data_IF_022057773331
#
_entry.id   IF_022057773331
#
_cell.length_a   1.000
_cell.length_b   1.000
_cell.length_c   1.000
_cell.angle_alpha   90.00
_cell.angle_beta   90.00
_cell.angle_gamma   90.00
#
_symmetry.space_group_name_H-M   'P 1'
#
loop_
_entity.id
_entity.type
_entity.pdbx_description
1 polymer ?
#
# COMPACT_ATOMS: atom_id res chain seq x y z
N UNK A 1 -11.13 38.78 -19.51
CA UNK A 1 -12.28 38.44 -19.35
C UNK A 1 -12.82 37.79 -19.82
N UNK A 2 -14.01 36.69 -19.73
CA UNK A 2 -15.04 36.93 -18.69
C UNK A 2 -15.20 36.20 -17.71
N UNK A 3 -15.72 37.06 -16.77
CA UNK A 3 -16.21 36.52 -15.13
C UNK A 3 -17.11 35.44 -15.38
N UNK A 4 -17.77 34.58 -15.24
CA UNK A 4 -19.26 33.51 -15.13
C UNK A 4 -19.21 33.55 -13.76
N UNK A 5 -19.68 34.11 -12.70
CA UNK A 5 -20.50 33.83 -11.37
C UNK A 5 -21.65 33.14 -11.69
N UNK A 6 -21.74 31.75 -11.38
CA UNK A 6 -23.12 30.94 -11.44
C UNK A 6 -23.40 30.72 -9.80
N UNK A 7 -24.79 31.37 -10.00
CA UNK A 7 -25.67 31.41 -8.90
C UNK A 7 -25.86 30.09 -8.26
N UNK A 8 -25.96 30.71 -6.89
CA UNK A 8 -26.37 29.70 -5.59
C UNK A 8 -27.62 30.10 -5.16
N UNK A 9 -29.02 29.38 -5.78
CA UNK A 9 -30.05 29.51 -5.05
C UNK A 9 -30.39 28.71 -3.86
N UNK A 10 -30.40 28.83 -2.82
CA UNK A 10 -30.59 28.03 -0.93
C UNK A 10 -31.60 28.55 -0.86
N UNK A 11 -32.75 27.62 -1.12
CA UNK A 11 -34.29 27.66 -0.63
C UNK A 11 -34.83 26.10 0.08
N UNK A 12 -33.75 27.07 1.13
CA UNK A 12 -34.32 25.48 2.05
C UNK A 12 -35.19 25.52 2.97
N UNK A 13 -36.45 24.97 2.53
CA UNK A 13 -37.46 24.65 3.52
C UNK A 13 -37.10 24.37 4.91
N UNK A 14 -37.43 25.18 6.07
CA UNK A 14 -36.92 24.99 7.08
C UNK A 14 -38.11 23.87 7.72
N UNK A 15 -37.84 22.69 7.79
CA UNK A 15 -38.75 21.80 8.54
C UNK A 15 -37.65 21.42 10.23
N UNK A 16 -38.40 21.96 11.08
CA UNK A 16 -37.85 22.05 12.46
C UNK A 16 -37.70 20.41 12.61
N UNK A 17 -35.86 19.91 12.67
CA UNK A 17 -35.62 18.23 12.88
C UNK A 17 -35.67 18.32 14.22
N UNK A 18 -36.64 17.60 15.19
CA UNK A 18 -36.61 17.21 16.51
C UNK A 18 -35.69 16.01 16.54
N UNK A 19 -34.53 15.84 16.99
CA UNK A 19 -33.56 15.05 17.34
C UNK A 19 -34.38 13.49 17.61
N UNK A 20 -33.60 12.97 17.10
CA UNK A 20 -34.06 11.36 17.73
C UNK A 20 -34.25 11.18 19.02
N UNK A 21 -35.63 11.35 19.52
CA UNK A 21 -35.22 10.70 21.18
C UNK A 21 -35.10 9.97 21.57
N UNK A 22 -34.47 8.65 20.86
CA UNK A 22 -33.66 7.73 21.44
C UNK A 22 -32.02 7.90 21.85
N UNK A 23 -31.88 9.41 21.17
CA UNK A 23 -30.87 9.54 21.32
C UNK A 23 -30.26 10.82 22.45
N UNK A 24 -31.51 11.05 23.41
CA UNK A 24 -30.86 12.82 23.25
C UNK A 24 -30.15 12.44 24.32
N UNK A 25 -29.89 11.57 25.37
CA UNK A 25 -28.69 11.10 26.50
C UNK A 25 -27.96 10.96 26.36
N UNK A 26 -27.47 10.22 25.21
CA UNK A 26 -25.91 10.07 24.62
C UNK A 26 -25.41 11.21 23.89
N UNK A 27 -26.37 12.01 22.88
CA UNK A 27 -25.90 13.14 22.27
C UNK A 27 -25.38 14.46 23.55
N UNK A 28 -26.57 14.41 24.17
CA UNK A 28 -26.21 15.39 25.52
C UNK A 28 -24.53 15.00 26.44
N UNK A 29 -24.45 13.67 26.30
CA UNK A 29 -23.25 13.35 27.18
C UNK A 29 -22.18 13.09 26.60
N UNK A 30 -22.22 13.10 25.23
CA UNK A 30 -20.74 12.62 24.04
C UNK A 30 -20.23 13.83 23.76
N UNK A 31 -20.86 15.23 23.84
CA UNK A 31 -20.40 16.39 23.04
C UNK A 31 -18.85 16.83 23.40
N UNK A 32 -18.68 16.82 24.54
CA UNK A 32 -17.44 16.68 25.42
C UNK A 32 -17.06 15.38 25.85
N UNK A 33 -15.47 15.54 25.92
CA UNK A 33 -14.61 14.51 26.88
C UNK A 33 -13.68 15.22 27.72
N UNK A 34 -12.93 14.54 28.61
CA UNK A 34 -12.18 15.41 29.39
C UNK A 34 -10.83 15.49 28.96
N UNK A 35 -10.23 16.99 28.82
CA UNK A 35 -8.78 17.49 28.00
C UNK A 35 -7.53 16.66 28.05
N UNK A 36 -7.64 15.47 29.13
CA UNK A 36 -6.66 15.10 29.40
C UNK A 36 -6.58 13.89 28.65
N UNK A 37 -7.61 13.04 27.52
CA UNK A 37 -7.90 11.99 27.03
C UNK A 37 -6.64 13.04 25.81
N UNK A 38 -5.88 11.75 25.36
CA UNK A 38 -5.40 12.70 24.23
C UNK A 38 -4.95 11.52 22.83
N UNK A 39 -5.48 10.60 22.99
CA UNK A 39 -5.51 9.78 21.37
C UNK A 39 -6.97 9.20 21.28
N UNK A 40 -7.02 8.57 20.22
CA UNK A 40 -8.51 7.75 19.83
C UNK A 40 -9.27 7.14 20.47
N UNK A 41 -8.26 5.85 21.22
CA UNK A 41 -8.55 4.84 21.80
C UNK A 41 -8.85 5.54 23.07
N UNK A 42 -8.26 6.31 23.54
CA UNK A 42 -8.68 7.12 25.08
C UNK A 42 -9.99 7.73 25.10
N UNK A 43 -10.23 8.63 23.70
CA UNK A 43 -11.83 8.96 23.58
C UNK A 43 -12.74 8.04 23.55
N UNK A 44 -12.52 7.15 22.31
CA UNK A 44 -13.46 6.15 22.18
C UNK A 44 -14.14 5.19 23.41
N UNK A 45 -13.12 4.73 24.20
CA UNK A 45 -13.13 3.73 25.05
C UNK A 45 -14.11 4.85 26.20
N UNK A 46 -14.00 5.85 26.44
CA UNK A 46 -14.39 6.99 27.69
C UNK A 46 -15.48 7.25 27.18
N UNK A 47 -16.02 7.71 26.02
CA UNK A 47 -17.28 7.57 25.07
C UNK A 47 -18.24 6.35 25.35
N UNK A 48 -17.65 5.00 25.12
CA UNK A 48 -18.55 3.97 24.87
C UNK A 48 -18.82 2.94 26.15
N UNK A 49 -17.93 3.04 27.14
CA UNK A 49 -17.81 2.82 28.29
C UNK A 49 -18.81 2.24 28.95
N UNK A 50 -19.86 2.65 29.09
CA UNK A 50 -20.94 2.54 29.45
C UNK A 50 -22.32 2.35 28.87
N UNK A 51 -22.24 2.10 27.45
CA UNK A 51 -23.38 1.79 26.47
C UNK A 51 -22.70 0.37 26.09
N UNK A 52 -24.24 -0.37 25.93
CA UNK A 52 -24.02 -1.53 25.61
C UNK A 52 -24.59 -1.88 24.14
N UNK A 53 -25.44 -1.11 23.10
CA UNK A 53 -25.67 -1.38 22.00
C UNK A 53 -24.65 -0.71 20.89
N UNK A 54 -23.96 -1.50 19.52
CA UNK A 54 -23.41 -1.19 18.69
C UNK A 54 -23.70 0.34 17.98
N UNK A 55 -24.88 0.51 18.30
CA UNK A 55 -25.71 1.88 17.52
C UNK A 55 -25.86 2.99 18.69
N UNK A 56 -25.81 2.88 19.65
CA UNK A 56 -25.51 3.69 21.14
C UNK A 56 -23.72 4.30 20.69
N UNK A 57 -23.14 3.14 20.38
CA UNK A 57 -21.64 3.98 20.85
C UNK A 57 -21.05 4.35 19.76
N UNK A 58 -21.79 3.94 18.57
CA UNK A 58 -21.48 4.72 16.64
C UNK A 58 -21.81 5.94 16.86
N UNK A 59 -23.09 5.97 17.69
CA UNK A 59 -23.95 7.33 17.80
C UNK A 59 -23.15 8.35 19.11
N UNK A 60 -22.43 7.75 19.97
CA UNK A 60 -21.66 8.92 21.26
C UNK A 60 -20.59 9.18 20.31
N UNK A 61 -20.19 8.16 19.24
CA UNK A 61 -18.38 8.72 18.54
C UNK A 61 -18.90 9.72 17.48
N UNK A 62 -19.78 9.53 16.65
CA UNK A 62 -20.70 10.63 15.38
C UNK A 62 -21.05 12.43 16.23
N UNK A 63 -21.31 12.04 17.35
CA UNK A 63 -21.78 12.84 18.34
C UNK A 63 -20.37 14.10 18.48
N UNK A 64 -19.71 13.19 19.46
CA UNK A 64 -18.32 13.69 19.55
C UNK A 64 -17.78 14.35 18.48
N UNK A 65 -17.28 13.76 17.32
CA UNK A 65 -16.94 14.20 15.59
C UNK A 65 -17.11 15.31 15.51
N UNK A 66 -18.65 14.94 15.31
CA UNK A 66 -19.21 16.44 14.17
C UNK A 66 -19.58 17.51 15.62
N UNK A 67 -19.14 17.83 17.03
CA UNK A 67 -19.26 18.68 17.44
C UNK A 67 -17.61 19.54 17.79
N UNK A 68 -16.73 18.59 17.75
CA UNK A 68 -15.35 18.90 18.06
C UNK A 68 -14.15 18.80 16.99
N UNK A 69 -15.08 18.22 15.98
CA UNK A 69 -13.93 18.77 14.49
C UNK A 69 -14.39 19.48 13.86
N UNK A 70 -13.43 20.41 13.15
CA UNK A 70 -13.95 21.56 12.35
C UNK A 70 -13.38 21.27 10.86
N UNK A 71 -14.29 21.80 10.20
CA UNK A 71 -13.86 21.39 8.37
C UNK A 71 -12.21 22.77 8.17
N UNK A 72 -11.64 21.92 7.61
CA UNK A 72 -10.04 22.67 7.11
C UNK A 72 -10.12 23.18 5.75
N UNK A 73 -10.93 24.51 5.44
CA UNK A 73 -10.45 24.56 4.04
C UNK A 73 -9.18 25.00 3.60
N UNK A 74 -8.19 25.21 4.21
CA UNK A 74 -6.96 25.76 3.91
C UNK A 74 -6.14 23.99 3.48
N UNK A 75 -6.89 23.24 3.77
CA UNK A 75 -6.39 21.51 3.28
C UNK A 75 -7.05 21.14 2.12
N UNK A 76 -8.27 21.77 1.54
CA UNK A 76 -9.02 21.52 0.50
C UNK A 76 -7.84 21.43 -0.94
N UNK A 77 -7.05 22.00 -0.95
CA UNK A 77 -6.50 21.82 -2.75
C UNK A 77 -4.72 21.80 -2.43
N UNK A 78 -4.78 20.96 -0.93
CA UNK A 78 -3.35 21.13 -0.83
C UNK A 78 -2.80 19.35 -0.85
N UNK A 79 -1.90 19.25 -1.09
CA UNK A 79 -1.55 17.72 -1.67
C UNK A 79 -0.48 17.28 -0.35
N UNK A 80 -1.22 17.00 1.12
CA UNK A 80 -1.12 16.60 2.79
C UNK A 80 -0.85 14.81 2.03
N UNK A 81 1.17 14.99 2.09
CA UNK A 81 1.24 13.60 2.13
C UNK A 81 1.36 12.96 3.60
N UNK A 82 0.46 12.29 4.16
CA UNK A 82 1.24 11.74 5.48
C UNK A 82 1.92 9.83 5.59
N UNK A 83 2.38 9.68 6.15
CA UNK A 83 3.50 8.86 5.72
C UNK A 83 2.80 7.09 6.53
N UNK A 84 0.87 7.69 7.13
CA UNK A 84 0.42 6.84 7.75
C UNK A 84 -0.70 7.03 8.33
N UNK A 85 -1.93 6.99 8.28
CA UNK A 85 -3.44 6.85 8.25
C UNK A 85 -3.28 7.37 9.92
N UNK A 86 -2.79 6.73 10.48
CA UNK A 86 -2.16 6.77 12.33
C UNK A 86 -1.85 8.60 12.42
N UNK A 87 -0.83 8.61 11.77
CA UNK A 87 -0.55 10.25 11.54
C UNK A 87 -1.27 11.23 11.27
N UNK A 88 -2.15 10.78 10.42
CA UNK A 88 -3.14 11.46 10.06
C UNK A 88 -4.40 11.42 11.27
N UNK A 89 -4.69 10.52 11.72
CA UNK A 89 -5.74 10.66 13.17
C UNK A 89 -5.17 10.93 14.28
N UNK A 90 -3.60 11.05 14.49
CA UNK A 90 -3.03 11.27 15.53
C UNK A 90 -2.89 13.84 15.34
N UNK A 91 -2.87 14.00 14.39
CA UNK A 91 -3.33 15.31 13.84
C UNK A 91 -4.48 16.14 14.08
N UNK A 92 -5.54 15.11 13.21
CA UNK A 92 -7.08 15.64 13.50
C UNK A 92 -7.33 15.68 15.17
N UNK A 93 -6.57 14.32 15.81
CA UNK A 93 -6.92 14.94 17.34
C UNK A 93 -6.62 15.85 18.14
N UNK A 94 -5.49 16.28 17.41
CA UNK A 94 -4.71 17.27 17.93
C UNK A 94 -4.95 18.87 17.70
N UNK A 95 -5.04 19.09 16.44
CA UNK A 95 -5.70 19.92 15.96
C UNK A 95 -7.04 20.44 16.01
N UNK A 96 -8.32 19.12 16.13
CA UNK A 96 -9.16 19.34 16.25
C UNK A 96 -10.14 20.11 14.64
N UNK A 97 -9.48 19.96 13.60
CA UNK A 97 -9.62 20.36 11.95
C UNK A 97 -9.27 19.03 11.09
N UNK A 98 -9.94 18.87 9.92
CA UNK A 98 -9.47 18.09 8.70
C UNK A 98 -10.10 18.08 7.83
N UNK A 99 -10.22 17.65 6.49
CA UNK A 99 -11.43 17.40 5.32
C UNK A 99 -11.73 16.38 5.59
N UNK A 100 -12.82 15.69 4.32
CA UNK A 100 -13.69 14.80 4.67
C UNK A 100 -13.05 13.16 5.32
N UNK A 101 -11.36 13.18 4.22
CA UNK A 101 -10.57 11.99 4.69
C UNK A 101 -10.81 11.81 6.03
N UNK A 102 -9.68 12.58 6.66
CA UNK A 102 -9.53 13.35 8.30
C UNK A 102 -10.48 12.75 8.91
N UNK A 103 -12.12 12.72 9.02
CA UNK A 103 -13.39 12.71 9.43
C UNK A 103 -13.54 11.51 9.39
N UNK A 104 -13.68 10.64 8.10
CA UNK A 104 -13.68 9.67 8.05
C UNK A 104 -12.69 8.46 8.58
N UNK A 105 -11.23 8.93 8.52
CA UNK A 105 -10.30 8.45 9.18
C UNK A 105 -10.63 7.55 11.07
N UNK A 106 -10.92 9.36 11.32
CA UNK A 106 -11.04 9.39 12.74
C UNK A 106 -12.16 8.77 13.36
N UNK A 107 -13.47 8.54 12.76
CA UNK A 107 -14.34 7.77 12.63
C UNK A 107 -13.92 5.89 13.01
N UNK A 108 -13.44 5.39 11.90
CA UNK A 108 -13.00 4.75 11.41
C UNK A 108 -11.87 3.92 12.66
N UNK A 109 -11.07 4.42 12.80
CA UNK A 109 -10.19 4.65 14.05
C UNK A 109 -10.95 4.64 15.49
N UNK A 110 -11.95 5.15 15.71
CA UNK A 110 -12.73 5.20 17.00
C UNK A 110 -13.47 3.44 16.85
N UNK A 111 -14.09 3.24 15.77
CA UNK A 111 -14.83 2.39 16.08
C UNK A 111 -13.83 1.26 16.13
N UNK A 112 -12.62 1.08 15.25
CA UNK A 112 -11.32 0.08 15.40
C UNK A 112 -11.49 -0.58 16.79
N UNK A 113 -10.88 0.44 17.64
CA UNK A 113 -10.63 0.54 18.83
C UNK A 113 -11.86 -0.04 19.69
N UNK A 114 -13.19 0.07 19.80
CA UNK A 114 -14.20 -0.91 20.24
C UNK A 114 -14.39 -1.97 19.79
N UNK A 115 -13.98 -2.67 18.98
CA UNK A 115 -14.34 -3.99 18.00
C UNK A 115 -15.49 -3.29 16.71
N UNK A 116 -15.64 -2.35 16.54
CA UNK A 116 -16.73 -2.01 15.70
C UNK A 116 -16.08 -1.73 14.46
N UNK A 117 -16.29 -3.24 13.42
CA UNK A 117 -16.42 -3.29 12.01
C UNK A 117 -16.90 -2.20 10.86
N UNK A 118 -15.93 -1.32 10.69
CA UNK A 118 -16.03 0.02 10.03
C UNK A 118 -15.43 -0.23 8.86
N UNK A 119 -15.48 0.70 7.39
CA UNK A 119 -15.02 0.74 6.18
C UNK A 119 -14.82 2.08 6.30
N UNK A 120 -13.94 2.77 5.41
CA UNK A 120 -13.69 4.27 4.88
C UNK A 120 -13.88 3.94 3.05
N UNK A 121 -14.65 4.80 3.17
CA UNK A 121 -15.15 5.14 1.55
C UNK A 121 -14.88 5.80 0.83
N UNK A 122 -14.20 5.83 -0.32
CA UNK A 122 -13.84 7.34 -1.25
C UNK A 122 -15.26 7.43 -2.68
N UNK A 123 -15.36 7.88 -2.72
CA UNK A 123 -16.83 8.47 -4.25
C UNK A 123 -16.68 9.64 -4.20
N UNK A 124 -17.82 10.24 -4.70
CA UNK A 124 -18.31 11.37 -4.89
C UNK A 124 -19.96 11.63 -4.63
N UNK A 125 -20.52 12.72 -4.39
CA UNK A 125 -21.44 13.24 -4.02
C UNK A 125 -22.27 13.80 -4.93
N UNK A 126 -23.65 14.01 -4.49
CA UNK A 126 -24.38 15.29 -5.31
C UNK A 126 -25.43 15.58 -4.49
N UNK A 127 -26.15 16.89 -4.77
CA UNK A 127 -27.21 17.62 -4.21
C UNK A 127 -28.56 17.09 -4.90
N UNK A 128 -29.42 16.81 -3.58
CA UNK A 128 -30.88 15.91 -3.43
C UNK A 128 -31.64 17.08 -5.21
N UNK A 129 -31.40 18.37 -4.37
CA UNK A 129 -32.82 18.87 -5.11
C UNK A 129 -32.55 19.25 -6.81
N UNK A 130 -30.87 19.55 -7.04
CA UNK A 130 -30.36 20.34 -8.11
C UNK A 130 -29.97 18.52 -8.89
N UNK A 131 -29.50 17.65 -8.90
CA UNK A 131 -29.15 16.67 -8.64
C UNK A 131 -27.77 17.18 -9.71
N UNK A 132 -26.69 17.84 -8.96
CA UNK A 132 -25.68 18.78 -9.58
C UNK A 132 -24.70 17.58 -8.64
N UNK A 133 -23.47 17.18 -9.36
CA UNK A 133 -22.54 16.50 -9.10
C UNK A 133 -21.95 16.94 -8.24
N UNK A 134 -21.03 16.84 -7.23
CA UNK A 134 -19.96 17.83 -6.42
C UNK A 134 -18.33 17.79 -7.58
N UNK A 135 -18.38 18.65 -7.70
CA UNK A 135 -16.69 19.01 -8.26
C UNK A 135 -15.59 18.53 -7.25
N UNK A 136 -15.73 17.88 -6.21
CA UNK A 136 -14.83 17.46 -5.58
C UNK A 136 -15.25 15.59 -4.91
N UNK A 137 -14.47 15.31 -4.59
CA UNK A 137 -14.30 14.05 -4.31
C UNK A 137 -14.45 13.78 -2.81
N UNK A 138 -15.48 12.89 -2.43
CA UNK A 138 -15.63 12.79 -0.92
C UNK A 138 -15.45 11.33 0.02
N UNK A 139 -15.04 11.19 1.25
CA UNK A 139 -15.16 10.07 1.91
C UNK A 139 -16.02 10.16 3.34
N UNK A 140 -16.41 9.16 3.46
CA UNK A 140 -17.33 8.46 4.52
C UNK A 140 -16.99 7.12 4.97
N UNK A 141 -17.92 6.89 5.50
CA UNK A 141 -17.80 5.34 6.81
C UNK A 141 -19.40 4.53 6.53
N UNK A 142 -18.84 3.23 6.20
CA UNK A 142 -19.99 2.20 6.70
C UNK A 142 -19.97 1.66 7.87
N UNK A 143 -20.54 1.01 8.80
CA UNK A 143 -20.39 0.15 9.67
C UNK A 143 -21.54 -0.90 9.53
N UNK A 144 -20.98 -1.61 10.39
CA UNK A 144 -21.67 -2.92 10.70
C UNK A 144 -22.54 -3.17 11.64
N UNK A 145 -23.75 -3.20 11.83
CA UNK A 145 -24.46 -3.80 12.66
C UNK A 145 -25.38 -4.60 12.47
N UNK A 146 -25.48 -5.59 13.40
CA UNK A 146 -26.09 -6.89 13.26
C UNK A 146 -25.95 -7.49 12.17
N UNK A 147 -25.16 -7.39 11.44
CA UNK A 147 -25.05 -8.03 10.09
C UNK A 147 -25.26 -7.56 9.08
N UNK A 148 -25.63 -5.92 8.87
CA UNK A 148 -26.36 -5.21 7.64
C UNK A 148 -25.27 -4.06 7.99
N UNK A 149 -25.12 -3.66 6.83
CA UNK A 149 -24.00 -2.40 6.32
C UNK A 149 -25.01 -1.20 6.34
N UNK A 150 -24.67 -0.38 7.14
CA UNK A 150 -25.26 1.06 7.34
C UNK A 150 -24.11 2.04 7.10
N UNK A 151 -24.74 3.44 6.75
CA UNK A 151 -23.58 4.78 6.29
C UNK A 151 -23.49 5.70 7.53
N UNK A 152 -22.43 6.19 7.40
CA UNK A 152 -22.41 7.03 8.18
C UNK A 152 -21.61 8.22 7.69
N UNK A 153 -21.57 9.94 7.59
CA UNK A 153 -21.02 10.93 7.01
C UNK A 153 -20.76 12.15 8.52
N UNK A 154 -19.76 12.01 9.16
CA UNK A 154 -19.10 13.26 9.78
C UNK A 154 -18.85 14.15 9.18
N UNK A 155 -18.65 14.45 8.00
CA UNK A 155 -18.10 15.82 7.74
C UNK A 155 -19.65 16.16 7.33
N UNK A 156 -20.43 15.71 6.60
CA UNK A 156 -21.87 16.65 6.22
C UNK A 156 -22.67 16.58 7.41
N UNK A 157 -22.25 15.66 7.88
CA UNK A 157 -23.09 15.66 9.64
C UNK A 157 -22.68 17.36 10.48
N UNK A 158 -21.63 17.63 10.67
CA UNK A 158 -20.59 18.30 11.19
C UNK A 158 -21.18 19.90 10.66
N UNK A 159 -21.33 20.13 9.31
CA UNK A 159 -21.53 21.51 8.53
C UNK A 159 -21.20 21.41 7.39
N UNK A 160 -21.51 22.76 6.64
CA UNK A 160 -21.96 22.88 5.45
C UNK A 160 -20.96 24.14 5.06
N UNK A 161 -21.08 24.48 3.60
CA UNK A 161 -20.15 25.96 3.07
C UNK A 161 -21.49 26.38 2.96
N UNK A 162 -21.58 27.77 3.60
CA UNK A 162 -22.11 28.78 2.37
C UNK A 162 -21.84 29.45 1.56
N UNK A 163 -23.01 30.17 1.06
CA UNK A 163 -22.92 30.97 -0.27
C UNK A 163 -21.39 31.42 -0.60
N UNK A 164 -20.70 31.92 0.75
CA UNK A 164 -19.46 32.51 0.32
C UNK A 164 -18.43 31.78 0.64
N UNK A 165 -18.40 30.32 0.69
CA UNK A 165 -17.36 29.31 0.72
C UNK A 165 -17.24 29.30 2.26
N UNK A 166 -17.98 30.03 3.77
CA UNK A 166 -16.98 30.06 4.44
C UNK A 166 -18.32 28.48 5.34
N UNK A 167 -17.09 27.91 6.13
CA UNK A 167 -17.39 26.92 6.59
C UNK A 167 -18.51 27.39 7.83
N UNK A 168 -19.55 26.63 7.70
CA UNK A 168 -20.17 26.76 9.09
C UNK A 168 -20.43 25.59 9.98
N UNK A 169 -20.59 25.41 10.88
CA UNK A 169 -20.17 24.38 12.32
C UNK A 169 -21.62 24.06 12.72
N UNK A 170 -22.30 23.96 11.81
CA UNK A 170 -23.68 23.41 12.25
C UNK A 170 -24.17 22.07 12.26
N UNK A 171 -24.36 21.13 12.99
CA UNK A 171 -25.27 19.79 13.12
C UNK A 171 -25.91 19.31 12.56
N UNK A 172 -26.20 18.52 11.93
CA UNK A 172 -27.42 17.54 10.79
C UNK A 172 -27.73 16.51 11.38
N UNK A 173 -28.46 15.90 11.52
CA UNK A 173 -28.79 14.53 12.29
C UNK A 173 -28.78 13.37 11.06
N UNK A 174 -28.70 13.93 9.30
CA UNK A 174 -29.62 13.69 8.22
C UNK A 174 -28.37 12.54 8.20
N UNK A 175 -27.06 12.20 8.30
CA UNK A 175 -26.14 11.88 7.81
C UNK A 175 -25.62 9.96 8.70
N UNK A 176 -26.82 9.80 9.87
CA UNK A 176 -26.41 8.63 10.57
C UNK A 176 -27.20 7.54 10.72
N UNK A 177 -26.71 6.65 10.41
CA UNK A 177 -27.24 5.16 10.48
C UNK A 177 -27.93 4.49 9.09
N UNK A 178 -27.33 5.41 7.77
CA UNK A 178 -28.32 5.59 6.65
C UNK A 178 -28.16 4.07 5.97
N UNK A 179 -29.33 3.26 5.47
CA UNK A 179 -29.50 2.29 4.75
C UNK A 179 -28.88 2.34 3.32
N UNK A 180 -28.45 1.22 2.86
CA UNK A 180 -27.58 1.35 1.33
C UNK A 180 -28.63 2.30 0.11
N UNK A 181 -29.50 1.74 0.12
CA UNK A 181 -30.58 1.71 -1.01
C UNK A 181 -31.17 3.46 -0.80
N UNK A 182 -31.21 4.27 0.17
CA UNK A 182 -31.18 5.70 0.67
C UNK A 182 -30.03 6.70 0.44
N UNK A 183 -28.79 5.75 0.57
CA UNK A 183 -27.20 6.41 0.64
C UNK A 183 -27.09 6.63 -0.66
N UNK A 184 -27.10 5.47 -1.50
CA UNK A 184 -26.50 5.94 -3.24
C UNK A 184 -27.42 6.61 -3.67
N UNK A 185 -28.35 7.66 -3.36
CA UNK A 185 -29.23 8.40 -4.45
C UNK A 185 -28.20 9.66 -4.46
N UNK A 186 -27.26 9.73 -3.13
CA UNK A 186 -26.93 10.89 -2.73
C UNK A 186 -25.29 10.56 -2.65
N UNK A 187 -24.62 9.57 -2.67
CA UNK A 187 -23.62 9.43 -2.20
C UNK A 187 -23.12 8.06 -3.19
N UNK A 188 -22.18 8.27 -3.84
CA UNK A 188 -21.48 7.30 -4.70
C UNK A 188 -20.54 6.73 -4.86
N UNK A 189 -19.72 5.18 -4.14
CA UNK A 189 -18.91 4.86 -3.86
C UNK A 189 -18.27 4.76 -5.53
N UNK A 190 -16.73 4.51 -5.22
CA UNK A 190 -16.21 4.88 -6.52
C UNK A 190 -15.89 3.68 -7.62
N UNK A 191 -15.82 2.94 -6.47
CA UNK A 191 -15.79 1.03 -6.35
C UNK A 191 -17.43 0.72 -5.79
N UNK A 192 -18.16 -0.12 -6.85
CA UNK A 192 -19.73 -0.44 -6.60
C UNK A 192 -19.71 -1.55 -5.64
N UNK A 193 -18.63 -2.15 -5.23
CA UNK A 193 -18.80 -3.23 -4.04
C UNK A 193 -19.35 -2.79 -3.08
N UNK A 194 -18.44 -1.13 -2.78
CA UNK A 194 -19.40 -0.78 -1.38
C UNK A 194 -20.26 0.25 -1.64
N UNK A 195 -21.06 -0.19 -2.50
CA UNK A 195 -22.59 -0.04 -2.28
C UNK A 195 -23.21 -0.69 -1.55
N UNK A 196 -22.81 -2.07 -1.08
CA UNK A 196 -23.83 -2.91 0.16
C UNK A 196 -25.08 -3.20 -0.77
N UNK A 197 -25.41 -3.21 -2.04
CA UNK A 197 -26.61 -3.66 -2.51
C UNK A 197 -26.31 -4.73 -3.46
N UNK A 198 -27.57 -5.75 -3.90
CA UNK A 198 -27.66 -6.75 -4.29
C UNK A 198 -27.56 -6.56 -5.61
N UNK A 199 -28.23 -5.62 -6.21
CA UNK A 199 -28.50 -4.82 -7.30
C UNK A 199 -27.57 -3.15 -7.46
N UNK A 200 -26.08 -3.18 -7.69
CA UNK A 200 -25.70 -2.00 -7.60
C UNK A 200 -25.75 -0.85 -8.63
N UNK A 201 -25.88 0.20 -8.33
CA UNK A 201 -26.21 1.14 -8.96
C UNK A 201 -25.29 1.25 -10.29
N UNK A 202 -24.92 1.58 -11.38
CA UNK A 202 -23.83 2.26 -12.15
C UNK A 202 -23.98 3.52 -12.43
N UNK A 203 -22.69 4.10 -12.64
CA UNK A 203 -22.37 5.58 -12.80
C UNK A 203 -23.18 6.11 -13.86
N UNK A 204 -23.54 4.83 -14.57
CA UNK A 204 -24.91 5.35 -15.75
C UNK A 204 -25.89 5.48 -15.55
N UNK A 205 -26.18 4.60 -14.58
CA UNK A 205 -27.91 4.61 -13.84
C UNK A 205 -27.84 6.01 -13.19
N UNK A 206 -26.70 6.15 -12.34
CA UNK A 206 -26.98 7.43 -11.14
C UNK A 206 -27.29 8.57 -11.90
N UNK A 207 -25.97 8.54 -13.08
CA UNK A 207 -26.32 9.95 -14.25
C UNK A 207 -27.51 10.08 -15.08
N UNK A 208 -28.30 8.86 -15.27
CA UNK A 208 -29.56 9.08 -15.99
C UNK A 208 -30.36 9.39 -14.71
N UNK A 209 -30.27 8.95 -13.44
CA UNK A 209 -31.20 8.83 -12.32
C UNK A 209 -32.08 8.04 -12.48
N UNK A 210 -31.80 6.58 -12.83
CA UNK A 210 -32.60 5.42 -12.73
C UNK A 210 -32.33 4.89 -11.64
N UNK A 211 -33.43 4.87 -10.50
CA UNK A 211 -32.81 3.72 -9.50
C UNK A 211 -33.97 3.02 -9.32
N UNK A 212 -34.33 2.38 -10.59
CA UNK A 212 -35.41 0.90 -10.91
C UNK A 212 -34.82 -0.06 -10.25
N UNK A 213 -33.66 -0.22 -10.00
CA UNK A 213 -32.53 -1.24 -9.60
C UNK A 213 -32.93 -1.41 -8.21
N UNK A 214 -33.03 -0.51 -7.61
CA UNK A 214 -33.20 -0.56 -5.80
C UNK A 214 -34.98 -1.09 -5.31
N UNK A 215 -35.72 -1.44 -6.39
CA UNK A 215 -36.84 -1.83 -6.10
C UNK A 215 -36.83 -3.68 -6.70
N UNK A 216 -35.93 -3.99 -7.33
CA UNK A 216 -35.24 -5.51 -7.79
C UNK A 216 -34.07 -5.87 -6.65
N UNK A 217 -34.73 -7.47 -7.14
CA UNK A 217 -34.24 -8.44 -6.36
C UNK A 217 -32.99 -8.42 -6.99
N UNK A 218 -31.39 -8.21 -6.76
CA UNK A 218 -30.69 -8.56 -7.72
C UNK A 218 -29.14 -10.04 -6.71
N UNK A 219 -28.23 -10.26 -7.38
CA UNK A 219 -27.72 -11.38 -7.26
C UNK A 219 -26.06 -10.93 -7.16
N UNK A 220 -25.96 -9.68 -7.04
CA UNK A 220 -24.56 -9.26 -6.42
C UNK A 220 -24.09 -9.98 -4.92
N UNK A 221 -23.45 -10.71 -4.70
CA UNK A 221 -22.90 -10.89 -3.66
C UNK A 221 -21.66 -10.24 -3.34
N UNK A 222 -22.16 -9.05 -2.64
CA UNK A 222 -20.90 -7.79 -2.12
C UNK A 222 -20.17 -8.54 -1.34
N UNK A 223 -20.98 -9.43 -0.40
CA UNK A 223 -20.69 -9.79 0.90
C UNK A 223 -18.80 -11.01 0.41
N UNK A 224 -19.26 -11.48 -0.23
CA UNK A 224 -18.27 -12.60 -1.20
C UNK A 224 -17.47 -11.76 -1.65
N UNK A 225 -17.94 -11.22 -2.43
CA UNK A 225 -16.99 -10.19 -3.48
C UNK A 225 -15.64 -9.48 -2.19
N UNK A 226 -15.97 -8.82 -1.35
CA UNK A 226 -15.21 -8.08 -0.34
C UNK A 226 -14.38 -9.37 0.17
N UNK A 227 -14.90 -10.40 0.71
CA UNK A 227 -14.15 -11.21 1.75
C UNK A 227 -13.36 -11.97 0.58
N UNK A 228 -13.57 -12.20 -0.88
CA UNK A 228 -12.29 -12.58 -1.86
C UNK A 228 -11.27 -11.81 -1.93
N UNK A 229 -11.82 -10.18 -2.27
CA UNK A 229 -10.44 -9.39 -2.14
C UNK A 229 -9.82 -9.08 -1.09
N UNK A 230 -10.30 -8.82 0.02
CA UNK A 230 -9.46 -9.02 1.20
C UNK A 230 -8.39 -9.62 1.06
N UNK A 231 -8.41 -10.85 0.53
CA UNK A 231 -7.33 -12.19 0.46
C UNK A 231 -6.50 -12.07 -0.55
N UNK A 232 -6.83 -10.88 -1.40
CA UNK A 232 -5.43 -10.93 -2.61
C UNK A 232 -4.51 -10.12 -2.49
N UNK A 233 -3.26 -10.47 -3.31
CA UNK A 233 -2.32 -9.02 -3.45
C UNK A 233 -3.05 -7.96 -3.58
N UNK A 234 -2.43 -6.52 -3.21
CA UNK A 234 -2.96 -5.30 -3.33
C UNK A 234 -2.49 -5.03 -4.74
N UNK A 235 -1.89 -5.38 -5.39
CA UNK A 235 -2.01 -5.16 -7.01
C UNK A 235 -3.25 -5.69 -7.66
N UNK A 236 -3.47 -6.93 -7.49
CA UNK A 236 -4.96 -7.92 -8.06
C UNK A 236 -6.00 -7.18 -7.56
N UNK A 237 -5.91 -6.89 -5.80
CA UNK A 237 -7.47 -5.70 -5.73
C UNK A 237 -7.57 -4.75 -6.42
N UNK A 238 -6.14 -3.43 -6.71
CA UNK A 238 -6.54 -2.39 -7.81
C UNK A 238 -7.06 -2.71 -8.79
N UNK A 239 -6.45 -3.38 -9.32
CA UNK A 239 -6.55 -4.04 -10.87
C UNK A 239 -8.32 -4.44 -11.02
N UNK A 240 -8.65 -5.16 -10.13
CA UNK A 240 -9.62 -5.40 -9.72
C UNK A 240 -11.06 -4.53 -9.25
N UNK A 241 -10.60 -3.39 -8.81
CA UNK A 241 -11.27 -2.42 -8.21
C UNK A 241 -11.68 -1.22 -9.97
N UNK A 242 -10.35 -1.37 -10.28
CA UNK A 242 -10.33 -0.61 -11.57
C UNK A 242 -10.98 -0.70 -12.88
N UNK A 243 -10.98 -1.93 -13.42
CA UNK A 243 -12.43 -3.01 -13.60
C UNK A 243 -13.67 -2.90 -13.53
N UNK A 244 -14.10 -2.90 -11.85
CA UNK A 244 -15.47 -2.67 -11.41
C UNK A 244 -16.11 -1.48 -11.77
N UNK A 245 -15.00 -0.29 -11.70
CA UNK A 245 -15.12 1.29 -11.86
C UNK A 245 -15.40 1.51 -13.37
N UNK A 246 -14.57 0.75 -14.05
CA UNK A 246 -14.90 1.20 -16.07
C UNK A 246 -16.18 0.23 -16.06
N UNK A 247 -16.42 -0.88 -15.88
CA UNK A 247 -17.84 -1.24 -15.80
C UNK A 247 -18.95 -0.75 -15.36
N UNK A 248 -18.93 0.15 -14.27
CA UNK A 248 -20.12 0.91 -13.58
C UNK A 248 -19.98 2.09 -14.80
N UNK A 249 -18.95 2.43 -15.54
CA UNK A 249 -19.30 3.44 -16.55
C UNK A 249 -18.73 4.83 -15.97
N UNK A 250 -17.97 5.47 -16.86
CA UNK A 250 -17.21 6.80 -16.98
C UNK A 250 -17.68 8.38 -16.83
N UNK A 251 -18.45 8.26 -16.24
CA UNK A 251 -19.24 9.69 -16.58
C UNK A 251 -19.21 10.85 -16.15
N UNK A 252 -18.36 11.20 -15.36
CA UNK A 252 -18.11 12.13 -14.62
C UNK A 252 -16.43 12.22 -14.05
N UNK A 253 -15.66 13.62 -14.11
CA UNK A 253 -14.44 13.49 -14.05
C UNK A 253 -13.49 13.10 -12.83
N UNK A 254 -14.14 12.75 -12.28
CA UNK A 254 -14.29 12.41 -10.69
C UNK A 254 -13.59 10.88 -10.58
N UNK A 255 -14.30 10.54 -11.67
CA UNK A 255 -14.19 8.83 -12.14
C UNK A 255 -13.62 8.74 -12.76
N UNK A 256 -13.02 9.65 -13.53
CA UNK A 256 -11.74 9.46 -14.35
C UNK A 256 -9.97 9.62 -13.86
N UNK A 257 -10.78 10.61 -13.06
CA UNK A 257 -9.48 10.89 -11.34
C UNK A 257 -8.93 9.91 -11.00
N UNK A 258 -10.11 9.27 -10.18
CA UNK A 258 -9.93 7.88 -9.34
C UNK A 258 -8.94 6.68 -10.35
N UNK A 259 -9.24 6.43 -11.63
CA UNK A 259 -9.03 5.23 -12.64
C UNK A 259 -7.58 6.09 -13.09
N UNK A 260 -7.35 6.79 -13.03
CA UNK A 260 -5.68 7.56 -13.39
C UNK A 260 -5.12 7.01 -12.14
N UNK A 261 -5.30 7.91 -11.33
CA UNK A 261 -4.94 7.24 -10.11
C UNK A 261 -4.83 5.66 -9.38
N UNK A 262 -5.34 5.16 -9.75
CA UNK A 262 -5.31 3.47 -9.23
C UNK A 262 -4.33 2.64 -10.31
N UNK A 263 -4.33 3.40 -11.47
CA UNK A 263 -3.61 2.93 -12.85
C UNK A 263 -2.34 3.26 -12.73
N UNK A 264 -1.78 4.91 -11.65
CA UNK A 264 -0.52 4.80 -11.44
C UNK A 264 0.04 4.06 -10.70
N UNK A 265 -0.78 3.92 -9.90
CA UNK A 265 -0.64 3.27 -8.35
C UNK A 265 -0.12 1.64 -8.55
N UNK A 266 -0.43 0.83 -9.36
CA UNK A 266 -0.53 -0.49 -10.38
C UNK A 266 0.99 0.28 -11.14
N UNK A 267 1.44 0.68 -11.64
CA UNK A 267 2.45 1.08 -12.24
C UNK A 267 3.90 1.27 -11.46
N UNK A 268 3.66 1.74 -10.40
CA UNK A 268 4.84 2.24 -9.30
C UNK A 268 4.90 0.53 -8.56
N UNK A 269 3.70 -0.03 -8.50
CA UNK A 269 3.64 -1.53 -7.27
C UNK A 269 4.44 -2.69 -8.65
N UNK A 270 3.91 -2.54 -9.99
CA UNK A 270 4.99 -3.24 -10.42
C UNK A 270 6.29 -2.87 -10.75
N UNK A 271 6.88 -1.69 -11.03
CA UNK A 271 8.24 -1.17 -10.89
C UNK A 271 8.69 -1.22 -9.69
N UNK A 272 8.12 -1.14 -8.40
CA UNK A 272 8.83 -1.66 -7.01
C UNK A 272 8.66 -2.98 -6.85
N UNK A 273 7.66 -4.49 -7.01
CA UNK A 273 7.95 -5.48 -7.55
C UNK A 273 9.75 -5.69 -8.38
N UNK A 274 9.47 -5.59 -9.67
CA UNK A 274 10.82 -4.99 -10.56
C UNK A 274 12.15 -4.77 -9.55
N UNK A 275 12.17 -3.77 -8.87
CA UNK A 275 13.16 -3.16 -8.31
C UNK A 275 13.43 -4.30 -7.12
N UNK A 276 12.66 -4.74 -6.33
CA UNK A 276 12.92 -5.57 -5.29
C UNK A 276 13.49 -6.73 -5.92
N UNK A 277 12.96 -7.43 -6.94
CA UNK A 277 13.41 -8.62 -7.73
C UNK A 277 14.74 -8.16 -8.34
N UNK A 278 15.29 -7.47 -8.87
CA UNK A 278 16.73 -6.77 -9.47
C UNK A 278 17.62 -6.47 -8.28
N UNK A 279 17.27 -6.11 -7.40
CA UNK A 279 18.23 -6.17 -6.08
C UNK A 279 18.70 -7.08 -5.80
N UNK A 280 17.37 -8.32 -5.08
CA UNK A 280 17.79 -9.35 -5.08
C UNK A 280 18.92 -10.75 -5.58
N UNK A 281 18.65 -9.93 -7.20
CA UNK A 281 19.83 -10.81 -8.11
C UNK A 281 21.02 -10.17 -8.23
N UNK A 282 21.25 -8.48 -7.69
CA UNK A 282 22.20 -8.08 -7.61
C UNK A 282 23.18 -8.49 -6.67
N UNK A 283 22.63 -8.69 -5.38
CA UNK A 283 23.02 -9.24 -4.36
C UNK A 283 23.50 -10.52 -4.69
N UNK A 284 23.27 -11.43 -5.21
CA UNK A 284 23.33 -12.58 -5.61
C UNK A 284 24.29 -12.50 -6.23
N UNK A 285 25.04 -11.87 -7.32
CA UNK A 285 26.09 -11.25 -8.24
C UNK A 285 26.68 -10.65 -7.59
N UNK A 286 26.77 -9.93 -6.00
CA UNK A 286 27.59 -9.27 -5.69
C UNK A 286 28.62 -10.80 -4.54
N UNK A 287 27.38 -11.38 -3.87
CA UNK A 287 28.09 -12.61 -3.43
C UNK A 287 28.80 -13.69 -4.26
N UNK A 288 28.30 -14.12 -5.00
CA UNK A 288 29.03 -14.65 -6.31
C UNK A 288 30.57 -14.10 -6.29
N UNK A 289 30.33 -13.30 -6.53
CA UNK A 289 31.82 -12.32 -7.09
C UNK A 289 32.57 -12.55 -5.77
N UNK A 290 32.48 -12.58 -4.38
CA UNK A 290 33.21 -12.71 -3.24
C UNK A 290 33.37 -13.93 -2.97
N UNK A 291 32.39 -15.17 -3.46
CA UNK A 291 32.77 -16.58 -3.48
C UNK A 291 33.82 -17.43 -4.35
N UNK A 292 33.71 -16.04 -5.57
CA UNK A 292 34.83 -16.41 -6.56
C UNK A 292 36.36 -15.61 -6.02
N UNK A 293 35.99 -14.56 -5.21
CA UNK A 293 37.45 -13.98 -4.80
C UNK A 293 37.86 -14.55 -3.87
N UNK A 294 37.23 -15.52 -2.66
CA UNK A 294 37.69 -16.11 -2.07
C UNK A 294 38.51 -17.50 -2.17
N UNK A 295 37.76 -18.12 -3.82
CA UNK A 295 38.31 -19.13 -4.18
C UNK A 295 39.80 -18.80 -4.26
N UNK A 296 39.79 -17.38 -5.16
CA UNK A 296 41.24 -16.75 -6.46
C UNK A 296 42.39 -16.84 -5.16
N UNK A 297 41.75 -16.35 -3.55
CA UNK A 297 42.93 -15.83 -2.55
C UNK A 297 43.32 -17.17 -2.06
N UNK A 298 42.43 -18.65 -1.70
CA UNK A 298 43.03 -19.57 -1.24
C UNK A 298 43.71 -20.37 -2.10
N UNK A 299 43.57 -20.31 -4.04
CA UNK A 299 44.72 -19.96 -4.74
C UNK A 299 45.89 -19.89 -4.53
N UNK A 300 45.86 -18.08 -4.78
CA UNK A 300 46.98 -17.68 -4.32
C UNK A 300 47.90 -17.83 -2.85
N UNK A 301 47.23 -18.44 -2.01
CA UNK A 301 47.74 -18.72 -0.74
C UNK A 301 48.49 -20.34 -1.24
N UNK A 302 48.05 -21.06 -1.69
CA UNK A 302 48.69 -22.38 -2.33
C UNK A 302 49.64 -22.08 -2.84
N UNK A 303 49.64 -20.87 -4.09
CA UNK A 303 50.76 -20.55 -4.90
C UNK A 303 52.34 -20.29 -3.70
N UNK A 304 51.17 -19.23 -3.06
CA UNK A 304 52.51 -18.76 -1.96
C UNK A 304 53.40 -19.97 -0.87
N UNK A 305 52.32 -21.30 -0.90
CA UNK A 305 52.94 -22.39 -0.51
C UNK A 305 54.26 -23.29 -1.39
N UNK A 306 53.93 -23.50 -2.21
CA UNK A 306 54.66 -23.38 -3.32
C UNK A 306 55.91 -23.17 -3.88
N UNK A 307 55.66 -21.86 -4.02
CA UNK A 307 56.98 -21.08 -4.47
C UNK A 307 57.85 -20.66 -2.88
N UNK A 308 57.33 -21.36 -1.98
CA UNK A 308 58.38 -21.37 -0.76
C UNK A 308 58.37 -22.69 -0.39
N UNK A 309 58.65 -23.70 -1.25
CA UNK A 309 58.55 -25.19 -1.11
C UNK A 309 57.69 -25.98 0.17
N UNK A 310 57.18 -25.09 0.34
CA UNK A 310 56.57 -26.23 1.68
C UNK A 310 57.17 -25.70 2.96
N UNK A 311 58.24 -24.98 2.91
CA UNK A 311 59.18 -25.02 4.15
C UNK A 311 59.01 -23.89 5.13
N UNK A 312 58.61 -22.74 4.62
CA UNK A 312 58.88 -21.27 5.14
C UNK A 312 57.38 -20.64 4.97
N UNK A 313 56.70 -20.90 5.80
CA UNK A 313 56.59 -21.42 7.35
C UNK A 313 56.35 -23.34 6.74
N UNK A 314 56.57 -24.40 7.74
CA UNK A 314 56.16 -25.78 7.30
C UNK A 314 55.05 -25.98 7.54
N UNK A 315 54.35 -26.19 6.17
CA UNK A 315 53.07 -26.01 5.80
C UNK A 315 52.81 -28.19 6.09
N UNK A 316 51.61 -28.16 7.01
CA UNK A 316 51.65 -30.11 7.00
C UNK A 316 51.00 -30.32 5.33
N UNK A 317 50.69 -31.74 5.20
CA UNK A 317 49.92 -32.70 4.45
C UNK A 317 48.13 -32.01 4.00
N UNK A 318 48.10 -31.96 5.71
CA UNK A 318 46.31 -31.58 5.63
C UNK A 318 45.70 -30.15 5.36
N UNK A 319 47.06 -29.34 6.28
CA UNK A 319 47.14 -27.61 5.17
C UNK A 319 47.01 -27.57 4.00
N UNK A 320 47.74 -27.94 3.31
CA UNK A 320 47.80 -27.86 1.89
C UNK A 320 46.22 -28.37 1.37
N UNK A 321 45.99 -29.52 1.54
CA UNK A 321 44.68 -30.47 0.99
C UNK A 321 43.60 -29.33 1.30
N UNK A 322 43.43 -29.03 2.60
CA UNK A 322 42.24 -27.77 3.04
C UNK A 322 42.56 -26.51 2.19
N UNK A 323 43.46 -26.04 2.09
CA UNK A 323 43.77 -24.79 1.25
C UNK A 323 43.08 -24.73 -0.38
N UNK A 324 43.88 -26.00 -0.82
CA UNK A 324 43.14 -26.26 -2.20
C UNK A 324 41.94 -26.89 -2.53
N UNK A 325 40.92 -27.20 -1.37
CA UNK A 325 39.55 -27.46 -1.55
C UNK A 325 38.83 -26.42 -1.00
N UNK A 326 39.31 -25.52 -0.41
CA UNK A 326 38.61 -24.24 -0.34
C UNK A 326 38.60 -23.88 -0.98
N UNK A 327 39.77 -23.29 -2.24
CA UNK A 327 39.88 -22.89 -3.56
C UNK A 327 38.55 -23.24 -4.47
N UNK A 328 39.11 -24.75 -4.46
CA UNK A 328 37.68 -25.42 -5.69
C UNK A 328 36.26 -24.86 -4.73
N UNK A 329 36.10 -25.47 -3.90
CA UNK A 329 34.85 -25.05 -2.96
C UNK A 329 34.68 -23.45 -3.14
N UNK A 330 35.04 -22.87 -3.29
CA UNK A 330 34.92 -21.19 -3.39
C UNK A 330 34.31 -20.44 -4.61
N UNK A 331 35.43 -21.27 -5.47
CA UNK A 331 35.54 -20.74 -7.14
C UNK A 331 34.26 -21.29 -7.75
N UNK A 332 33.94 -22.86 -7.51
CA UNK A 332 32.51 -23.93 -7.78
C UNK A 332 31.50 -22.84 -7.44
N UNK A 333 31.02 -22.55 -5.83
CA UNK A 333 29.87 -22.45 -5.48
C UNK A 333 29.91 -20.41 -6.18
N UNK A 334 30.86 -19.81 -5.92
CA UNK A 334 30.78 -18.48 -6.68
C UNK A 334 30.30 -18.84 -8.36
N UNK A 335 30.71 -19.50 -9.10
CA UNK A 335 30.47 -19.71 -10.54
C UNK A 335 29.22 -20.19 -10.83
N UNK A 336 28.94 -21.23 -9.66
CA UNK A 336 27.41 -21.90 -9.74
C UNK A 336 26.14 -20.56 -9.28
N UNK A 337 26.44 -19.85 -8.68
CA UNK A 337 25.87 -18.80 -8.03
C UNK A 337 25.36 -17.14 -9.26
N UNK A 338 26.46 -17.16 -9.57
CA UNK A 338 26.98 -16.18 -10.99
C UNK A 338 25.76 -16.76 -11.92
N UNK A 339 25.94 -18.44 -12.52
CA UNK A 339 25.33 -18.61 -13.55
C UNK A 339 23.73 -18.85 -13.10
N UNK A 340 23.28 -19.42 -12.22
CA UNK A 340 21.72 -19.41 -11.84
C UNK A 340 21.41 -17.81 -12.00
N UNK A 341 22.58 -16.70 -11.15
CA UNK A 341 21.86 -15.28 -11.15
C UNK A 341 21.36 -14.60 -12.67
N UNK A 342 22.78 -14.95 -13.24
CA UNK A 342 22.74 -14.94 -14.76
C UNK A 342 21.12 -15.15 -15.32
N UNK A 343 20.67 -16.01 -15.09
CA UNK A 343 19.62 -16.82 -15.84
C UNK A 343 18.23 -15.94 -15.22
N UNK A 344 18.53 -15.74 -13.93
CA UNK A 344 17.25 -15.27 -13.46
C UNK A 344 17.08 -13.56 -13.75
N UNK A 345 18.34 -12.88 -14.37
CA UNK A 345 18.36 -12.06 -14.28
C UNK A 345 17.56 -11.61 -16.07
N UNK A 346 17.99 -12.37 -16.92
CA UNK A 346 17.76 -12.84 -18.40
C UNK A 346 16.09 -12.83 -18.11
N UNK A 347 15.25 -13.92 -17.20
CA UNK A 347 14.05 -13.92 -16.98
C UNK A 347 13.18 -12.23 -16.25
N UNK A 348 13.97 -11.84 -16.16
CA UNK A 348 13.88 -10.48 -15.29
C UNK A 348 13.09 -9.57 -16.58
N UNK A 349 11.79 -9.36 -16.03
CA UNK A 349 11.00 -8.29 -17.15
C UNK A 349 10.00 -7.43 -16.26
N UNK A 350 10.20 -6.57 -16.71
CA UNK A 350 9.59 -5.26 -16.09
C UNK A 350 7.50 -5.31 -17.43
N UNK A 351 6.79 -5.25 -16.28
CA UNK A 351 6.00 -5.84 -16.17
C UNK A 351 4.31 -4.78 -16.81
N UNK A 352 5.35 -3.41 -16.52
CA UNK A 352 4.59 -2.35 -16.68
C UNK A 352 4.63 -1.10 -18.12
N UNK A 353 3.50 -0.65 -17.97
CA UNK A 353 3.83 0.38 -19.25
C UNK A 353 5.13 1.97 -18.89
N UNK A 354 5.09 2.18 -18.14
CA UNK A 354 5.37 3.62 -17.65
C UNK A 354 6.79 3.74 -18.41
N UNK A 355 6.93 4.52 -19.55
CA UNK A 355 8.05 4.70 -20.30
C UNK A 355 9.23 5.31 -19.82
N UNK A 356 9.27 5.85 -18.26
CA UNK A 356 10.28 6.22 -17.71
C UNK A 356 10.67 4.67 -17.17
N UNK A 357 9.85 4.32 -16.61
CA UNK A 357 10.56 2.78 -15.53
C UNK A 357 10.89 2.24 -16.76
N UNK A 358 10.01 2.21 -17.73
CA UNK A 358 10.85 1.07 -18.66
C UNK A 358 12.06 1.38 -19.21
N UNK A 359 12.82 2.57 -19.40
CA UNK A 359 14.34 2.83 -19.75
C UNK A 359 14.82 2.58 -18.27
N UNK A 360 14.46 3.06 -16.93
CA UNK A 360 15.46 2.78 -16.17
C UNK A 360 15.20 1.09 -16.18
N UNK A 361 14.76 0.42 -15.94
CA UNK A 361 14.84 -1.19 -15.99
C UNK A 361 15.81 -1.69 -17.10
N UNK A 362 15.78 -1.22 -17.95
CA UNK A 362 16.47 -1.51 -19.25
C UNK A 362 18.53 -1.15 -19.11
N UNK A 363 18.14 0.17 -18.50
CA UNK A 363 19.60 0.30 -17.87
C UNK A 363 20.29 -0.47 -17.12
N UNK A 364 19.74 -0.34 -15.51
CA UNK A 364 19.92 -1.35 -14.65
C UNK A 364 20.09 -2.92 -15.34
N UNK A 365 18.97 -3.43 -16.02
CA UNK A 365 19.51 -4.86 -16.74
C UNK A 365 20.98 -4.70 -17.32
N UNK A 366 21.24 -3.85 -18.27
CA UNK A 366 22.19 -3.60 -18.75
C UNK A 366 23.34 -3.48 -17.95
N UNK A 367 23.43 -2.62 -17.16
CA UNK A 367 24.19 -2.44 -16.25
C UNK A 367 25.60 -4.00 -15.41
N UNK A 368 24.01 -4.54 -14.93
CA UNK A 368 24.02 -5.82 -14.22
C UNK A 368 24.78 -6.89 -14.86
N UNK A 369 24.34 -6.88 -16.46
CA UNK A 369 24.61 -7.94 -17.36
C UNK A 369 26.07 -7.64 -17.60
N UNK A 370 26.62 -6.50 -18.04
CA UNK A 370 27.81 -5.95 -18.40
C UNK A 370 29.04 -6.64 -16.90
N UNK A 371 28.61 -6.64 -16.06
CA UNK A 371 29.18 -6.75 -15.05
C UNK A 371 28.99 -8.33 -14.66
N UNK A 372 28.52 -9.06 -14.84
CA UNK A 372 28.67 -10.38 -14.80
C UNK A 372 29.44 -11.06 -16.13
N UNK A 373 29.04 -10.14 -17.20
CA UNK A 373 29.90 -10.43 -18.39
C UNK A 373 31.91 -10.05 -17.92
N UNK A 374 32.44 -8.99 -17.15
CA UNK A 374 33.52 -8.90 -16.67
C UNK A 374 33.66 -10.12 -15.66
N UNK A 375 33.42 -10.35 -14.60
CA UNK A 375 33.19 -11.59 -13.84
C UNK A 375 33.57 -13.28 -14.69
N UNK A 376 32.89 -13.10 -15.59
CA UNK A 376 32.76 -14.41 -16.46
C UNK A 376 33.96 -14.30 -17.03
N UNK A 377 34.68 -13.07 -18.18
CA UNK A 377 35.81 -13.07 -18.03
C UNK A 377 37.19 -13.12 -17.02
N UNK A 378 36.95 -12.27 -15.90
CA UNK A 378 38.33 -13.03 -15.16
C UNK A 378 38.06 -14.31 -15.03
N UNK A 379 36.79 -14.87 -14.67
CA UNK A 379 36.89 -16.67 -13.76
C UNK A 379 37.52 -17.46 -15.79
N UNK A 380 37.20 -17.07 -15.93
CA UNK A 380 37.76 -17.50 -17.56
C UNK A 380 39.60 -17.61 -17.57
N UNK A 381 39.99 -16.11 -16.86
CA UNK A 381 41.16 -15.77 -17.01
C UNK A 381 42.15 -16.59 -16.04
N UNK A 382 41.55 -16.84 -14.73
CA UNK A 382 42.26 -17.91 -13.54
C UNK A 382 41.98 -18.87 -13.27
N UNK A 383 40.66 -19.43 -13.98
CA UNK A 383 40.25 -20.75 -13.98
C UNK A 383 41.48 -22.19 -14.08
N UNK A 384 41.64 -21.86 -15.45
CA UNK A 384 43.30 -22.37 -15.79
C UNK A 384 44.71 -22.76 -14.77
N UNK A 385 44.73 -21.50 -13.77
CA UNK A 385 45.41 -21.79 -12.60
C UNK A 385 45.16 -22.45 -11.57
N UNK A 386 44.27 -22.30 -11.70
CA UNK A 386 43.33 -22.45 -10.43
C UNK A 386 43.34 -24.72 -10.45
N UNK A 387 43.32 -25.02 -11.43
CA UNK A 387 42.82 -26.12 -12.61
C UNK A 387 44.35 -26.78 -12.52
N UNK A 388 45.47 -26.21 -12.35
CA UNK A 388 46.94 -26.77 -13.04
C UNK A 388 47.67 -26.51 -11.16
N UNK A 389 47.13 -26.03 -10.39
CA UNK A 389 47.21 -25.95 -8.90
C UNK A 389 46.66 -26.96 -8.22
N UNK A 390 45.12 -27.02 -8.21
CA UNK A 390 44.42 -28.17 -8.22
C UNK A 390 45.21 -29.99 -8.21
N UNK A 391 45.97 -29.89 -9.67
CA UNK A 391 46.12 -31.09 -10.15
C UNK A 391 47.98 -31.37 -9.70
N UNK A 392 48.35 -30.35 -9.65
CA UNK A 392 49.46 -30.03 -8.56
C UNK A 392 49.60 -30.70 -7.29
N UNK A 393 48.86 -30.12 -6.56
CA UNK A 393 48.25 -30.31 -4.99
C UNK A 393 48.28 -31.86 -4.85
N UNK A 394 47.05 -32.67 -5.62
CA UNK A 394 46.81 -33.71 -5.81
C UNK A 394 47.49 -34.40 -6.30
N UNK A 395 48.91 -34.47 -7.04
CA UNK A 395 49.54 -35.17 -7.17
C UNK A 395 50.88 -35.24 -6.09
N UNK A 396 51.46 -34.14 -4.99
CA UNK A 396 51.71 -33.90 -4.36
C UNK A 396 51.76 -34.25 -3.09
N UNK A 397 50.22 -34.43 -3.00
CA UNK A 397 49.73 -35.29 -1.44
C UNK A 397 49.93 -36.61 -1.25
N UNK A 398 49.98 -37.10 -2.53
CA UNK A 398 49.37 -38.47 -3.10
C UNK A 398 51.32 -39.31 -2.91
N UNK A 399 52.31 -39.24 -3.40
CA UNK A 399 53.83 -39.92 -2.74
C UNK A 399 54.77 -38.35 -4.24
N UNK A 400 54.37 -37.80 -4.38
CA UNK A 400 55.20 -36.83 -5.46
C UNK A 400 55.83 -35.71 -4.09
N UNK A 401 56.70 -36.06 -3.18
CA UNK A 401 57.22 -34.47 -2.71
C UNK A 401 58.43 -33.65 -3.05
N UNK A 402 58.51 -32.98 -4.45
CA UNK A 402 60.09 -33.04 -4.93
C UNK A 402 60.37 -31.55 -4.21
N UNK A 403 59.61 -31.11 -3.74
CA UNK A 403 59.79 -29.61 -3.20
C UNK A 403 60.47 -29.91 -1.45
N UNK A 404 60.25 -30.82 -0.84
CA UNK A 404 60.05 -31.20 0.66
C UNK A 404 62.02 -31.92 0.41
N UNK A 405 61.90 -32.64 -0.27
CA UNK A 405 63.45 -33.80 0.00
C UNK A 405 64.63 -32.68 -0.71
N UNK A 406 64.59 -31.65 -1.30
CA UNK A 406 66.00 -31.42 -1.77
C UNK A 406 66.39 -30.31 -0.82
N UNK A 407 67.52 -31.10 -0.30
CA UNK A 407 68.46 -30.31 0.83
C UNK A 407 68.97 -29.40 0.49
N UNK A 408 68.97 -27.79 1.03
CA UNK A 408 69.57 -27.00 1.12
C UNK A 408 71.01 -27.12 0.50
N UNK A 409 71.83 -26.49 -0.48
CA UNK A 409 72.54 -26.29 -0.57
C UNK A 409 72.91 -24.69 -0.32
#
# INVERSE_FOLDING_TARGET
>A
MAKYLYILILLFSFTNVWGNPKYEKIDRDSKSVPDSLKTTDEIAEYLTSKLNSEDEKIRALYIWITHNIKYNLSQINSEFQYSSYDKMVEETIKTRKGVCGHYAQLFHSMCKSIGIESFVIAGYTRQLDSYEISELDHAWNAVKINGNYLFVDNTLAAGFLDYKGNYIHEFSDDYFLIPPKAFIKTHVPFDPIWQFLDNPISNVDFKNKDFSKLSKVGNFAYKDSISTIEKMDILTQIKKKIERIKKSGITHRLIQKEIKEDEELVENLKYNKWISNFNDINKRVNEARDEINMGINFDNTFIGYTNKRFRNPKIEDSQIENTIEKANLHFYQGKNQLKKSKQLLYGLEYSGQNIENLKLTEKHKKGLIDFIIQLEYKILEVEPSIIKDTDYAKRYLKKWKPLRDMVPY
#
